data_IF_034456888489
#
_entry.id   IF_034456888489
#
_cell.length_a   1.000
_cell.length_b   1.000
_cell.length_c   1.000
_cell.angle_alpha   90.00
_cell.angle_beta   90.00
_cell.angle_gamma   90.00
#
_symmetry.space_group_name_H-M   'P 1'
#
loop_
_entity.id
_entity.type
_entity.pdbx_description
1 polymer ?
#
# COMPACT_ATOMS: atom_id res chain seq x y z
N UNK A 1 16.60 -10.61 3.91
CA UNK A 1 17.32 -11.45 3.07
C UNK A 1 18.70 -9.84 2.17
N UNK A 2 18.05 -8.72 1.86
CA UNK A 2 19.15 -7.95 1.28
C UNK A 2 20.01 -7.38 2.18
N UNK A 3 19.52 -6.85 3.90
CA UNK A 3 20.20 -6.21 4.16
C UNK A 3 21.32 -7.17 4.98
N UNK A 4 20.98 -8.67 5.10
CA UNK A 4 21.95 -9.26 5.91
C UNK A 4 22.95 -10.26 5.01
N UNK A 5 23.79 -10.78 5.86
CA UNK A 5 24.77 -11.57 4.88
C UNK A 5 23.78 -13.28 5.51
N UNK A 6 24.26 -13.99 4.31
CA UNK A 6 22.95 -15.48 4.13
C UNK A 6 23.94 -16.18 3.80
N UNK A 7 25.12 -16.55 4.40
CA UNK A 7 26.18 -17.46 4.14
C UNK A 7 25.81 -18.60 4.93
N UNK A 8 25.94 -19.46 5.09
CA UNK A 8 25.55 -20.83 5.89
C UNK A 8 23.59 -20.39 6.18
N UNK A 9 23.22 -19.80 6.13
CA UNK A 9 21.97 -19.29 6.64
C UNK A 9 20.58 -19.84 6.07
N UNK A 10 20.87 -19.57 4.54
CA UNK A 10 19.87 -19.94 3.49
C UNK A 10 20.45 -20.52 2.52
N UNK A 11 19.62 -21.54 2.19
CA UNK A 11 20.24 -22.62 0.84
C UNK A 11 19.07 -22.58 0.10
N UNK A 12 19.31 -21.42 -1.01
CA UNK A 12 18.14 -21.09 -1.76
C UNK A 12 18.57 -21.67 -2.88
N UNK A 13 17.87 -21.77 -3.93
CA UNK A 13 18.67 -21.79 -5.67
C UNK A 13 17.68 -20.59 -6.42
N UNK A 14 17.82 -20.47 -7.32
CA UNK A 14 17.28 -19.16 -8.39
C UNK A 14 15.94 -20.26 -9.14
N UNK A 15 15.03 -20.32 -8.17
CA UNK A 15 14.00 -21.34 -8.04
C UNK A 15 12.82 -21.39 -7.29
N UNK A 16 11.47 -21.39 -7.48
CA UNK A 16 10.50 -21.31 -6.54
C UNK A 16 9.56 -22.59 -6.88
N UNK A 17 8.97 -22.82 -5.58
CA UNK A 17 8.10 -23.96 -5.04
C UNK A 17 6.73 -23.54 -5.06
N UNK A 18 6.15 -24.12 -6.25
CA UNK A 18 4.99 -23.59 -5.99
C UNK A 18 3.73 -24.80 -5.49
N UNK A 19 2.57 -24.59 -4.83
CA UNK A 19 1.43 -25.58 -4.98
C UNK A 19 0.33 -25.70 -6.16
N UNK A 20 0.16 -26.32 -6.89
CA UNK A 20 -0.62 -26.77 -8.11
C UNK A 20 -1.74 -27.81 -7.31
N UNK A 21 -2.59 -27.24 -7.20
CA UNK A 21 -4.10 -28.10 -6.54
C UNK A 21 -3.44 -29.49 -6.16
N UNK A 22 -2.67 -29.40 -4.47
CA UNK A 22 -1.79 -29.83 -3.98
C UNK A 22 -0.69 -30.65 -4.37
N UNK A 23 -0.36 -30.45 -5.79
CA UNK A 23 1.11 -30.66 -6.34
C UNK A 23 2.53 -29.63 -6.28
N UNK A 24 3.71 -30.23 -5.71
CA UNK A 24 4.53 -29.17 -5.37
C UNK A 24 5.40 -29.01 -6.76
N UNK A 25 5.13 -28.13 -7.25
CA UNK A 25 5.65 -27.76 -8.97
C UNK A 25 6.97 -26.78 -8.86
N UNK A 26 8.08 -27.14 -8.80
CA UNK A 26 9.02 -26.60 -9.03
C UNK A 26 9.20 -25.29 -10.08
N UNK A 27 9.72 -24.16 -10.07
CA UNK A 27 10.07 -23.06 -11.94
C UNK A 27 11.58 -22.99 -11.51
N UNK A 28 12.05 -22.35 -12.75
CA UNK A 28 13.08 -21.96 -12.56
C UNK A 28 12.81 -20.37 -12.84
N UNK A 29 13.67 -19.37 -11.72
CA UNK A 29 13.26 -17.75 -12.12
C UNK A 29 13.97 -17.38 -13.43
N UNK A 30 15.52 -18.19 -13.86
CA UNK A 30 16.59 -17.76 -14.78
C UNK A 30 16.81 -19.00 -15.47
N UNK A 31 17.10 -19.61 -16.89
CA UNK A 31 17.84 -20.50 -17.01
C UNK A 31 18.86 -21.23 -16.43
N UNK A 32 18.40 -22.75 -16.03
CA UNK A 32 19.14 -23.72 -15.14
C UNK A 32 18.94 -23.12 -13.53
N UNK A 33 18.22 -22.03 -12.66
CA UNK A 33 17.84 -21.37 -11.90
C UNK A 33 17.87 -22.42 -10.75
N UNK A 34 17.74 -23.97 -10.29
CA UNK A 34 17.73 -24.90 -9.44
C UNK A 34 18.99 -25.06 -9.60
N UNK A 35 20.11 -24.84 -10.50
CA UNK A 35 21.38 -25.37 -10.15
C UNK A 35 22.40 -24.27 -9.90
N UNK A 36 21.83 -23.14 -9.72
CA UNK A 36 22.39 -21.63 -9.33
C UNK A 36 22.12 -21.57 -7.91
N UNK A 37 22.89 -22.01 -6.86
CA UNK A 37 23.24 -21.22 -5.50
C UNK A 37 22.37 -19.52 -5.89
N UNK A 38 22.23 -19.31 -4.46
CA UNK A 38 21.46 -17.98 -4.15
C UNK A 38 23.32 -17.87 -2.97
N UNK A 39 23.74 -16.58 -3.26
CA UNK A 39 25.21 -15.76 -2.75
C UNK A 39 24.70 -14.56 -2.18
N UNK A 40 25.81 -13.70 -1.55
CA UNK A 40 25.23 -12.64 -1.06
C UNK A 40 25.83 -11.85 -2.28
N UNK A 41 26.65 -12.46 -3.66
CA UNK A 41 26.70 -11.52 -4.72
C UNK A 41 25.81 -11.48 -5.28
N UNK A 42 25.17 -12.35 -5.74
CA UNK A 42 23.51 -12.33 -6.45
C UNK A 42 22.25 -12.46 -5.54
N UNK A 43 22.44 -12.00 -4.36
CA UNK A 43 20.92 -12.08 -3.45
C UNK A 43 20.14 -11.05 -4.04
N UNK A 44 20.55 -9.97 -4.47
CA UNK A 44 19.69 -9.24 -5.17
C UNK A 44 18.87 -9.33 -6.35
N UNK A 45 19.61 -9.86 -7.55
CA UNK A 45 18.90 -10.80 -8.40
C UNK A 45 17.54 -11.49 -8.18
N UNK A 46 18.13 -12.50 -7.00
CA UNK A 46 17.53 -13.91 -6.56
C UNK A 46 16.29 -12.57 -6.04
N UNK A 47 16.37 -11.87 -5.27
CA UNK A 47 14.63 -11.00 -4.66
C UNK A 47 14.13 -10.49 -6.18
N UNK A 48 14.89 -9.88 -7.11
CA UNK A 48 13.98 -8.98 -7.96
C UNK A 48 13.32 -10.25 -8.90
N UNK A 49 13.92 -11.29 -9.06
CA UNK A 49 13.29 -12.01 -10.04
C UNK A 49 12.07 -12.74 -9.12
N UNK A 50 12.20 -13.12 -8.55
CA UNK A 50 11.45 -13.76 -6.83
C UNK A 50 10.04 -13.25 -7.10
N UNK A 51 10.42 -11.53 -6.49
CA UNK A 51 9.38 -10.49 -6.49
C UNK A 51 8.28 -10.38 -8.06
N UNK A 52 9.21 -10.04 -9.23
CA UNK A 52 8.20 -10.26 -10.20
C UNK A 52 7.67 -11.94 -10.69
N UNK A 53 8.12 -12.73 -10.17
CA UNK A 53 7.49 -14.31 -10.69
C UNK A 53 6.42 -14.15 -9.72
N UNK A 54 6.22 -14.02 -8.06
CA UNK A 54 5.05 -13.71 -6.68
C UNK A 54 3.93 -12.46 -7.67
N UNK A 55 4.50 -11.09 -8.68
CA UNK A 55 3.47 -10.56 -8.66
C UNK A 55 3.08 -10.98 -9.93
N UNK A 56 3.75 -11.44 -11.48
CA UNK A 56 3.55 -11.44 -12.84
C UNK A 56 2.70 -12.32 -13.12
N UNK A 57 4.08 -13.08 -12.75
CA UNK A 57 4.12 -14.76 -13.61
C UNK A 57 3.05 -15.74 -13.73
N UNK A 58 2.41 -16.04 -12.37
CA UNK A 58 1.87 -17.25 -12.14
C UNK A 58 0.35 -16.66 -12.83
N UNK A 59 -0.14 -15.68 -13.34
CA UNK A 59 -0.90 -14.78 -13.82
C UNK A 59 -1.17 -14.24 -15.22
N UNK A 60 0.27 -14.48 -15.85
CA UNK A 60 0.47 -13.46 -16.94
C UNK A 60 -0.44 -13.66 -18.01
N UNK A 61 -0.86 -14.64 -18.47
CA UNK A 61 -1.57 -15.02 -19.42
C UNK A 61 -3.35 -14.51 -19.36
N UNK A 62 -3.47 -14.43 -17.98
CA UNK A 62 -5.06 -13.56 -17.56
C UNK A 62 -4.77 -12.04 -17.94
N UNK A 63 -3.78 -11.79 -16.90
CA UNK A 63 -3.41 -10.24 -17.36
C UNK A 63 -2.92 -9.95 -18.73
N UNK A 64 -2.49 -10.84 -19.66
CA UNK A 64 -2.43 -10.44 -20.87
C UNK A 64 -3.71 -10.58 -21.36
N UNK A 65 -4.88 -10.80 -20.87
CA UNK A 65 -5.99 -11.48 -22.08
C UNK A 65 -6.96 -10.25 -21.20
N UNK A 66 -6.81 -10.07 -20.11
CA UNK A 66 -7.31 -8.55 -19.63
C UNK A 66 -7.07 -6.92 -20.07
N UNK A 67 -5.77 -7.27 -20.37
CA UNK A 67 -5.26 -5.94 -20.97
C UNK A 67 -5.49 -6.19 -22.69
N UNK A 68 -5.52 -7.01 -22.99
CA UNK A 68 -6.05 -6.88 -24.64
C UNK A 68 -7.20 -6.38 -24.60
N UNK A 69 -8.19 -6.85 -24.04
CA UNK A 69 -9.81 -6.66 -23.77
C UNK A 69 -9.85 -5.36 -23.63
N UNK A 70 -8.61 -4.64 -22.16
CA UNK A 70 -9.27 -3.24 -22.13
C UNK A 70 -8.59 -2.54 -22.71
N UNK A 71 -7.15 -2.36 -23.14
CA UNK A 71 -6.87 -1.82 -24.55
C UNK A 71 -7.66 -1.88 -26.00
N UNK A 72 -8.56 -2.40 -25.88
CA UNK A 72 -9.49 -2.45 -27.26
C UNK A 72 -10.57 -1.35 -27.09
N UNK A 73 -10.92 -1.17 -25.70
CA UNK A 73 -11.83 0.10 -25.52
C UNK A 73 -11.09 1.46 -25.16
N UNK A 74 -10.04 1.94 -24.40
CA UNK A 74 -9.25 2.36 -23.91
C UNK A 74 -7.89 2.46 -24.51
N UNK A 75 -7.21 3.21 -25.44
CA UNK A 75 -5.71 3.30 -26.24
C UNK A 75 -4.52 3.45 -24.62
N UNK A 76 -4.12 2.65 -24.76
CA UNK A 76 -2.85 2.38 -23.68
C UNK A 76 -2.08 4.02 -23.07
N UNK A 77 -2.24 4.76 -24.04
CA UNK A 77 -1.18 6.02 -24.15
C UNK A 77 -2.36 7.05 -23.36
N UNK A 78 -4.19 6.61 -23.12
CA UNK A 78 -4.42 7.59 -22.46
C UNK A 78 -4.54 7.17 -20.96
N UNK A 79 -4.24 6.12 -20.66
CA UNK A 79 -3.82 5.51 -19.22
C UNK A 79 -2.42 5.57 -18.97
N UNK A 80 -1.24 5.56 -19.65
CA UNK A 80 -0.52 5.64 -19.30
C UNK A 80 0.01 7.42 -18.58
N UNK A 81 -0.95 8.31 -18.41
CA UNK A 81 -0.86 9.51 -17.94
C UNK A 81 -1.03 9.59 -16.57
N UNK A 82 -1.68 8.56 -15.78
CA UNK A 82 -2.11 8.54 -14.64
C UNK A 82 -1.41 7.71 -13.92
N UNK A 83 -0.83 8.13 -12.34
CA UNK A 83 -0.64 7.23 -11.62
C UNK A 83 -1.50 6.01 -10.93
N UNK A 84 -1.08 5.01 -10.54
CA UNK A 84 -2.21 3.72 -10.27
C UNK A 84 -3.13 4.19 -8.99
N UNK A 85 -3.36 5.59 -8.60
CA UNK A 85 -4.02 5.96 -7.49
C UNK A 85 -5.18 6.97 -8.58
N UNK A 86 -4.36 7.36 -9.35
CA UNK A 86 -5.43 8.25 -10.08
C UNK A 86 -6.21 7.41 -11.20
N UNK A 87 -5.44 6.04 -11.27
CA UNK A 87 -6.56 4.76 -11.96
C UNK A 87 -7.61 4.44 -11.63
N UNK A 88 -7.30 4.00 -9.90
CA UNK A 88 -7.88 3.53 -8.79
C UNK A 88 -9.78 4.30 -8.98
N UNK A 89 -8.96 5.67 -8.82
CA UNK A 89 -9.89 6.76 -8.89
C UNK A 89 -10.87 7.27 -9.74
N UNK A 90 -10.73 6.54 -10.84
CA UNK A 90 -11.24 6.97 -12.25
C UNK A 90 -12.10 6.03 -12.86
N UNK A 91 -11.54 4.88 -12.00
CA UNK A 91 -12.27 3.38 -12.23
C UNK A 91 -13.07 3.32 -11.34
N UNK A 92 -13.17 3.11 -9.83
CA UNK A 92 -14.04 3.48 -8.85
C UNK A 92 -14.73 4.15 -8.50
N UNK A 93 -14.93 5.86 -8.84
CA UNK A 93 -15.40 6.78 -8.65
C UNK A 93 -14.71 7.18 -7.43
N UNK A 94 -15.30 8.53 -7.21
CA UNK A 94 -15.59 9.38 -6.11
C UNK A 94 -16.73 9.17 -4.78
N UNK A 95 -16.75 8.05 -4.10
CA UNK A 95 -17.33 7.60 -3.14
C UNK A 95 -17.43 8.96 -2.16
N UNK A 96 -18.08 9.52 -1.63
CA UNK A 96 -18.39 10.39 -1.05
C UNK A 96 -18.35 9.82 0.69
N UNK A 97 -17.48 10.06 1.27
CA UNK A 97 -16.94 9.48 2.76
C UNK A 97 -17.58 10.17 3.49
N UNK A 98 -18.09 10.04 4.43
CA UNK A 98 -18.77 10.21 5.95
C UNK A 98 -17.97 10.00 6.86
N UNK A 99 -17.53 11.30 7.05
CA UNK A 99 -16.57 11.89 8.18
C UNK A 99 -16.77 11.40 9.23
N UNK A 100 -17.86 11.35 9.90
CA UNK A 100 -18.40 11.05 11.21
C UNK A 100 -18.75 9.39 11.24
N UNK A 101 -18.74 8.77 10.40
CA UNK A 101 -19.07 7.46 10.74
C UNK A 101 -16.92 6.70 10.98
N UNK A 102 -16.43 7.66 9.64
CA UNK A 102 -14.59 7.49 9.84
C UNK A 102 -14.13 7.65 11.09
N UNK A 103 -14.83 8.75 11.86
CA UNK A 103 -14.19 9.19 13.13
C UNK A 103 -14.78 7.99 13.86
N UNK A 104 -15.87 7.42 14.31
CA UNK A 104 -16.42 7.07 14.83
C UNK A 104 -15.75 5.58 15.19
N UNK A 105 -14.98 5.31 13.69
CA UNK A 105 -15.19 4.29 13.97
C UNK A 105 -13.42 4.05 14.02
N UNK A 106 -12.79 4.80 13.96
CA UNK A 106 -11.38 5.33 14.28
C UNK A 106 -10.64 4.86 15.46
N UNK A 107 -9.74 3.83 15.56
CA UNK A 107 -8.58 3.94 17.39
C UNK A 107 -7.23 4.61 17.32
N UNK A 108 -7.71 4.69 18.17
CA UNK A 108 -6.21 6.17 18.81
C UNK A 108 -5.12 5.16 19.77
N UNK A 109 -4.28 5.06 19.11
CA UNK A 109 -2.81 4.51 20.11
C UNK A 109 -1.86 5.57 20.21
N UNK A 110 -1.66 5.67 21.88
CA UNK A 110 -0.81 6.95 22.25
C UNK A 110 -1.29 8.50 21.84
N UNK A 111 -2.47 8.70 21.54
CA UNK A 111 -3.35 10.05 21.63
C UNK A 111 -4.43 9.10 22.12
N UNK A 112 -5.11 10.33 22.50
CA UNK A 112 -7.13 10.32 22.70
C UNK A 112 -7.39 11.22 22.43
N UNK A 113 -8.67 10.90 21.87
CA UNK A 113 -9.64 12.20 20.72
C UNK A 113 -9.55 13.53 20.77
N UNK A 114 -9.53 13.67 22.21
CA UNK A 114 -9.46 15.03 22.74
C UNK A 114 -8.05 15.72 22.33
N UNK A 115 -7.08 14.51 22.10
CA UNK A 115 -5.87 15.74 22.36
C UNK A 115 -5.93 16.61 20.36
N UNK A 116 -5.01 17.55 21.02
CA UNK A 116 -5.29 18.94 19.95
C UNK A 116 -4.96 18.20 18.55
N UNK A 117 -4.20 17.54 18.38
CA UNK A 117 -3.61 17.22 17.29
C UNK A 117 -4.20 16.07 16.25
N UNK A 118 -5.34 15.67 17.18
CA UNK A 118 -6.10 14.44 16.82
C UNK A 118 -7.32 15.39 15.87
N UNK A 119 -7.87 16.72 17.03
CA UNK A 119 -8.83 17.51 16.59
C UNK A 119 -8.21 18.16 15.27
N UNK A 120 -6.79 18.41 15.30
CA UNK A 120 -6.32 19.13 14.39
C UNK A 120 -6.48 18.19 12.39
N UNK A 121 -6.26 17.00 13.17
CA UNK A 121 -6.28 15.84 12.30
C UNK A 121 -7.72 15.94 10.96
N UNK A 122 -8.75 15.75 12.32
CA UNK A 122 -10.13 15.41 11.78
C UNK A 122 -10.45 17.44 10.82
N UNK A 123 -10.29 18.09 11.73
CA UNK A 123 -10.53 19.26 11.21
C UNK A 123 -9.73 19.65 10.02
N UNK A 124 -8.79 19.24 9.42
CA UNK A 124 -8.17 19.14 8.19
C UNK A 124 -8.68 18.00 7.21
N UNK A 125 -8.99 17.48 7.54
CA UNK A 125 -10.16 16.06 7.08
C UNK A 125 -11.12 16.76 6.23
N UNK A 126 -12.07 17.67 7.38
CA UNK A 126 -13.45 17.64 7.23
C UNK A 126 -13.06 19.34 6.08
N UNK A 127 -12.07 19.97 6.27
CA UNK A 127 -12.19 20.75 5.09
C UNK A 127 -11.36 20.59 3.48
N UNK A 128 -10.80 19.32 3.68
CA UNK A 128 -10.87 18.81 2.07
C UNK A 128 -11.57 18.74 0.89
N UNK A 129 -11.92 18.47 0.25
CA UNK A 129 -12.35 17.76 -0.98
C UNK A 129 -12.62 16.22 -0.53
N UNK A 130 -13.62 15.93 -1.50
CA UNK A 130 -13.39 14.41 -1.54
C UNK A 130 -12.50 13.62 -2.19
N UNK A 131 -12.01 14.32 -3.15
CA UNK A 131 -10.69 13.82 -3.92
C UNK A 131 -9.40 13.76 -2.82
N UNK A 132 -8.98 14.73 -1.77
CA UNK A 132 -8.24 14.55 -0.92
C UNK A 132 -8.52 13.64 0.21
N UNK A 133 -9.56 13.27 0.51
CA UNK A 133 -10.48 12.22 1.47
C UNK A 133 -9.97 10.93 0.45
N UNK A 134 -10.54 10.92 -0.25
CA UNK A 134 -9.86 9.80 -1.08
C UNK A 134 -8.80 8.95 -1.08
N UNK A 135 -7.77 9.83 -1.32
CA UNK A 135 -6.15 10.00 -1.17
C UNK A 135 -5.86 9.96 0.04
N UNK A 136 -6.34 10.23 0.84
CA UNK A 136 -6.01 9.93 2.12
C UNK A 136 -6.25 8.73 2.99
N UNK A 137 -7.64 7.92 2.42
CA UNK A 137 -7.75 6.78 2.62
C UNK A 137 -7.36 5.72 2.10
N UNK A 138 -6.96 5.90 1.08
CA UNK A 138 -5.89 5.43 0.15
C UNK A 138 -4.07 5.04 0.76
N UNK A 139 -4.08 6.18 1.16
CA UNK A 139 -2.42 6.33 1.74
C UNK A 139 -2.58 5.58 2.68
N UNK A 140 -3.33 5.41 3.48
CA UNK A 140 -3.45 4.53 4.66
C UNK A 140 -4.29 3.17 5.17
N UNK A 141 -4.73 2.87 3.71
CA UNK A 141 -5.75 1.42 3.43
C UNK A 141 -5.28 0.98 2.37
N UNK A 142 -4.43 1.68 1.46
CA UNK A 142 -4.21 1.10 0.15
C UNK A 142 -5.20 0.69 -0.74
N UNK A 143 -6.81 1.80 -0.44
CA UNK A 143 -7.66 1.39 -1.71
C UNK A 143 -8.02 2.91 -1.22
N UNK A 144 -9.25 3.24 -2.49
CA UNK A 144 -10.33 4.27 -1.99
C UNK A 144 -11.36 4.35 -1.28
N UNK A 145 -11.55 2.46 -1.50
CA UNK A 145 -13.05 1.88 -1.14
C UNK A 145 -13.44 2.30 0.10
N UNK A 146 -14.22 1.84 0.48
CA UNK A 146 -14.93 2.08 1.50
C UNK A 146 -16.09 0.89 2.07
N UNK A 147 -15.94 -0.24 2.80
CA UNK A 147 -16.63 -1.27 2.25
C UNK A 147 -18.55 -0.89 2.91
N UNK A 148 -19.43 -1.60 2.18
CA UNK A 148 -20.77 -1.51 2.27
C UNK A 148 -20.90 -0.81 3.53
N UNK A 149 -20.66 -1.66 4.20
CA UNK A 149 -21.33 -1.26 5.79
C UNK A 149 -20.41 -0.31 6.54
N UNK A 150 -19.83 0.34 5.88
CA UNK A 150 -18.78 1.87 6.30
C UNK A 150 -17.29 1.39 7.14
N UNK A 151 -17.17 2.37 7.77
CA UNK A 151 -15.74 1.87 8.35
C UNK A 151 -15.25 1.30 9.37
N UNK A 152 -16.93 0.77 10.08
CA UNK A 152 -17.06 -0.80 11.25
C UNK A 152 -16.08 -1.92 10.36
N UNK A 153 -16.20 -1.98 8.90
CA UNK A 153 -15.87 -3.24 8.81
C UNK A 153 -15.01 -3.53 7.81
N UNK A 154 -13.69 -2.14 7.94
CA UNK A 154 -12.76 -2.06 7.56
C UNK A 154 -11.84 -3.24 7.77
N UNK A 155 -11.10 -3.90 6.66
CA UNK A 155 -10.46 -5.21 6.34
C UNK A 155 -9.02 -4.72 6.10
N UNK A 156 -7.96 -5.09 7.24
CA UNK A 156 -6.54 -5.51 6.65
C UNK A 156 -6.06 -6.43 6.18
N UNK A 157 -4.55 -6.44 6.37
CA UNK A 157 -3.88 -8.15 5.71
C UNK A 157 -4.82 -9.37 6.35
N UNK A 158 -5.11 -9.54 7.57
CA UNK A 158 -5.01 -10.49 8.56
C UNK A 158 -6.82 -10.77 9.42
N UNK A 159 -7.37 -9.98 8.70
CA UNK A 159 -9.16 -10.00 8.55
C UNK A 159 -9.54 -8.46 9.01
N UNK A 160 -10.55 -8.58 9.76
CA UNK A 160 -11.19 -7.01 10.39
C UNK A 160 -10.54 -6.32 11.06
N UNK A 161 -10.21 -5.11 10.71
CA UNK A 161 -9.61 -4.13 11.52
C UNK A 161 -9.50 -2.59 10.96
N UNK A 162 -9.88 -1.88 11.98
CA UNK A 162 -10.02 -0.47 11.88
C UNK A 162 -9.01 0.05 11.50
N UNK A 163 -9.22 1.54 11.06
CA UNK A 163 -8.45 2.80 10.91
C UNK A 163 -7.93 3.57 11.87
N UNK A 164 -6.67 3.07 12.00
CA UNK A 164 -6.13 3.62 13.55
C UNK A 164 -5.39 5.00 13.30
N UNK A 165 -4.86 5.61 13.77
CA UNK A 165 -4.16 7.13 14.33
C UNK A 165 -3.55 6.54 15.36
N UNK A 166 -2.18 7.04 15.16
CA UNK A 166 -0.79 6.06 16.13
C UNK A 166 0.14 7.52 16.38
N UNK A 167 0.28 7.54 17.66
CA UNK A 167 1.51 8.23 17.99
C UNK A 167 3.07 8.21 17.69
N UNK A 168 3.45 8.48 16.81
CA UNK A 168 4.54 7.87 16.46
C UNK A 168 5.93 9.09 15.55
N UNK A 169 6.98 8.96 15.66
CA UNK A 169 7.80 10.02 15.21
C UNK A 169 8.11 11.27 15.81
N UNK A 170 8.91 11.87 14.95
CA UNK A 170 9.26 13.58 15.28
C UNK A 170 8.22 14.50 14.79
N UNK A 171 8.10 15.77 15.35
CA UNK A 171 7.17 16.68 14.72
C UNK A 171 7.82 17.45 13.61
N UNK A 172 8.94 17.36 12.96
CA UNK A 172 9.78 17.58 11.90
C UNK A 172 9.30 16.60 10.95
N UNK A 173 8.89 15.62 11.25
CA UNK A 173 9.03 14.29 10.20
C UNK A 173 7.70 13.71 9.91
N UNK A 174 7.26 13.98 8.30
CA UNK A 174 5.97 13.59 7.98
C UNK A 174 5.02 12.39 8.12
N UNK A 175 3.91 12.65 7.97
CA UNK A 175 3.40 10.53 8.49
C UNK A 175 3.36 10.28 7.38
N UNK A 176 3.59 8.88 8.05
CA UNK A 176 3.82 7.21 7.58
C UNK A 176 2.47 6.18 7.84
N UNK A 177 2.15 5.49 6.87
CA UNK A 177 1.38 4.74 6.64
C UNK A 177 1.45 2.96 6.67
N UNK A 178 1.23 2.31 7.08
CA UNK A 178 0.68 1.34 7.21
C UNK A 178 -0.14 0.74 6.81
N UNK A 179 -0.66 -0.07 5.34
CA UNK A 179 -1.82 -0.29 4.85
C UNK A 179 -2.75 -1.36 5.16
N UNK A 180 -1.02 -2.32 5.42
CA UNK A 180 -2.00 -3.51 6.11
C UNK A 180 -2.43 -3.72 7.09
N UNK A 181 -2.20 -2.35 8.12
CA UNK A 181 -3.15 -2.35 9.23
C UNK A 181 -4.13 -1.33 9.33
N UNK A 182 -4.28 -0.80 8.01
CA UNK A 182 -5.12 0.72 8.28
C UNK A 182 -4.30 1.77 8.78
N UNK A 183 -3.05 2.26 9.18
CA UNK A 183 -2.69 3.18 10.24
C UNK A 183 -2.16 3.93 9.31
N UNK A 184 -2.26 4.94 10.20
CA UNK A 184 -1.34 6.10 10.46
C UNK A 184 -0.67 6.61 11.32
N UNK A 185 0.82 6.68 11.26
CA UNK A 185 1.67 7.22 12.24
C UNK A 185 1.57 8.29 12.17
N UNK A 186 1.21 9.67 13.08
CA UNK A 186 0.85 10.60 13.26
C UNK A 186 1.95 11.56 14.06
N UNK A 187 2.93 12.03 13.90
CA UNK A 187 3.99 13.32 14.31
C UNK A 187 2.95 13.97 15.47
N UNK A 188 3.60 14.36 16.59
CA UNK A 188 3.15 15.30 17.71
C UNK A 188 3.43 16.69 16.79
N UNK A 189 2.73 17.18 16.02
CA UNK A 189 2.85 18.34 15.47
C UNK A 189 2.38 19.20 16.41
N UNK A 190 2.62 20.32 16.46
CA UNK A 190 2.81 21.70 17.73
C UNK A 190 1.93 22.23 17.21
N UNK A 191 1.14 22.42 15.77
CA UNK A 191 0.35 23.36 15.37
C UNK A 191 -0.58 22.62 14.31
N UNK A 192 -1.58 23.46 14.47
CA UNK A 192 -2.26 23.56 13.12
C UNK A 192 -1.76 23.56 11.47
N UNK A 193 -1.08 24.38 11.02
CA UNK A 193 -0.33 24.46 9.89
C UNK A 193 0.66 23.42 9.40
N UNK A 194 1.48 23.43 10.43
CA UNK A 194 2.32 22.16 10.57
C UNK A 194 2.15 20.84 10.28
N UNK A 195 0.85 20.78 10.49
CA UNK A 195 -0.01 19.37 10.62
C UNK A 195 -0.35 19.07 9.39
N UNK A 196 -1.24 20.26 8.78
CA UNK A 196 -2.17 20.35 7.63
C UNK A 196 -1.17 20.05 6.22
N UNK A 197 0.03 20.88 5.93
CA UNK A 197 0.92 20.89 5.54
C UNK A 197 1.57 19.22 5.04
N UNK A 198 1.69 19.09 6.37
CA UNK A 198 2.79 17.95 6.32
C UNK A 198 1.68 16.74 5.57
N UNK A 199 0.39 16.65 6.07
CA UNK A 199 -0.36 15.54 5.74
C UNK A 199 -1.19 15.55 4.51
N UNK A 200 -0.86 17.30 3.97
CA UNK A 200 -1.18 17.45 2.36
C UNK A 200 -0.28 16.92 1.80
N UNK A 201 1.01 17.04 1.80
CA UNK A 201 2.06 16.50 1.36
C UNK A 201 2.06 15.07 1.47
N UNK A 202 2.39 13.96 2.46
CA UNK A 202 2.09 13.03 2.57
C UNK A 202 1.06 12.35 1.81
N UNK A 203 -0.25 12.87 1.63
CA UNK A 203 -1.23 12.33 0.52
C UNK A 203 -0.98 12.97 -0.49
N UNK A 204 -0.50 13.52 -0.78
CA UNK A 204 -0.63 14.23 -2.32
C UNK A 204 0.92 13.57 -3.24
N UNK A 205 2.12 13.54 -2.43
CA UNK A 205 3.53 13.29 -3.06
C UNK A 205 4.13 12.44 -2.95
N UNK A 206 3.50 11.23 -1.64
CA UNK A 206 3.51 9.59 -2.20
C UNK A 206 3.09 9.54 -3.12
N UNK A 207 3.92 9.08 -4.34
CA UNK A 207 4.11 7.96 -5.34
C UNK A 207 4.31 6.97 -4.48
N UNK A 208 3.83 5.68 -4.54
CA UNK A 208 3.84 4.40 -3.70
C UNK A 208 5.86 4.36 -3.69
N UNK A 209 5.71 3.27 -2.23
CA UNK A 209 6.71 2.10 -1.82
C UNK A 209 7.48 2.51 -3.20
N UNK A 210 8.58 3.66 -3.65
CA UNK A 210 9.50 3.68 -4.50
C UNK A 210 10.26 5.42 -4.70
N UNK A 211 10.63 5.58 -3.71
CA UNK A 211 11.97 6.81 -3.79
C UNK A 211 12.69 6.79 -2.54
N UNK A 212 13.19 5.59 -2.19
CA UNK A 212 14.77 6.07 -1.63
C UNK A 212 16.04 5.99 -2.70
#
# INVERSE_FOLDING_TARGET
MLDNDITDIIYETFSVEEDRFGEKVTFDLKPNGREIDVTNENKREYVELKTEWIISKPVEQQFKAFMDGFNELIPQELVSVFDERELELLIGGLADIDIEDWKKHTDYRGYQESDEVIQWFWKCVSEWEGEQRARLLQFTTGTSRIPVNGFKDLQGSDGPRRFTIEKAGEPDQLPKSHTCFNRVDLPPYRDYDSLKKKLTIAVEETVGFGQE
#
